data_IF_789323588690
#
_entry.id   IF_789323588690
#
_cell.length_a   1.000
_cell.length_b   1.000
_cell.length_c   1.000
_cell.angle_alpha   90.00
_cell.angle_beta   90.00
_cell.angle_gamma   90.00
#
_symmetry.space_group_name_H-M   'P 1'
#
loop_
_entity.id
_entity.type
_entity.pdbx_description
1 polymer ?
#
# COMPACT_ATOMS: atom_id res chain seq x y z
N UNK A 1 13.73 -4.94 1.55
CA UNK A 1 14.19 -4.45 -0.57
C UNK A 1 13.12 -3.29 -0.45
N UNK A 2 13.87 -2.19 -0.82
CA UNK A 2 13.25 -0.98 -1.27
C UNK A 2 12.59 -0.56 -2.56
N UNK A 3 11.59 -0.36 -2.78
CA UNK A 3 11.03 -0.34 -4.24
C UNK A 3 9.92 1.04 -4.38
N UNK A 4 10.44 1.52 -5.09
CA UNK A 4 10.02 3.21 -5.44
C UNK A 4 9.37 3.31 -6.86
N UNK A 5 7.83 3.97 -7.16
CA UNK A 5 7.77 4.15 -8.70
C UNK A 5 6.40 5.60 -8.42
N UNK A 6 6.78 6.16 -9.49
CA UNK A 6 5.52 7.35 -9.49
C UNK A 6 4.35 6.81 -9.57
N UNK A 7 3.41 7.62 -9.14
CA UNK A 7 2.13 7.30 -9.38
C UNK A 7 0.87 8.30 -8.88
N UNK A 8 -0.28 7.68 -8.42
CA UNK A 8 -1.66 8.66 -8.13
C UNK A 8 -1.98 7.96 -7.20
N UNK A 9 -2.40 8.11 -5.88
CA UNK A 9 -3.33 7.77 -4.80
C UNK A 9 -4.91 7.56 -5.89
N UNK A 10 -4.93 6.50 -5.59
CA UNK A 10 -7.13 6.18 -6.16
C UNK A 10 -8.25 5.99 -5.49
N UNK A 11 -7.54 5.33 -4.20
CA UNK A 11 -8.80 4.95 -2.98
C UNK A 11 -7.53 4.37 -1.77
N UNK A 12 -8.25 4.36 -0.94
CA UNK A 12 -8.10 4.02 0.52
C UNK A 12 -9.12 2.94 0.89
N UNK A 13 -8.80 2.07 1.64
CA UNK A 13 -9.76 0.95 2.33
C UNK A 13 -9.09 0.44 3.72
N UNK A 14 -10.18 0.77 5.02
CA UNK A 14 -9.79 -0.03 5.95
C UNK A 14 -11.12 -0.75 6.51
N UNK A 15 -10.48 -1.20 7.62
CA UNK A 15 -12.07 -2.33 8.17
C UNK A 15 -11.06 -3.23 9.41
N UNK A 16 -12.01 -4.08 9.27
CA UNK A 16 -11.94 -5.34 10.02
C UNK A 16 -12.69 -6.51 9.95
N UNK A 17 -12.24 -7.94 9.96
CA UNK A 17 -13.26 -8.88 9.33
C UNK A 17 -12.87 -9.94 10.69
N UNK A 18 -13.54 -10.75 11.07
CA UNK A 18 -13.39 -12.07 11.39
C UNK A 18 -13.14 -13.18 10.60
N UNK A 19 -11.79 -14.01 11.00
CA UNK A 19 -11.21 -15.10 10.23
C UNK A 19 -12.03 -16.30 11.08
N UNK A 20 -11.61 -17.84 9.98
CA UNK A 20 -12.60 -18.68 10.66
C UNK A 20 -12.17 -19.72 11.74
N UNK A 21 -11.24 -18.83 12.74
CA UNK A 21 -11.04 -19.49 13.92
C UNK A 21 -11.71 -18.18 14.97
N UNK A 22 -12.55 -17.73 13.97
CA UNK A 22 -13.13 -16.13 15.26
C UNK A 22 -12.16 -15.05 15.78
N UNK A 23 -10.94 -14.74 15.28
CA UNK A 23 -10.02 -13.74 15.29
C UNK A 23 -10.38 -12.26 14.31
N UNK A 24 -10.73 -11.19 15.00
CA UNK A 24 -10.61 -10.44 14.24
C UNK A 24 -8.84 -9.98 13.53
N UNK A 25 -9.53 -9.39 12.51
CA UNK A 25 -8.05 -8.84 12.02
C UNK A 25 -8.92 -7.53 11.14
N UNK A 26 -7.59 -6.80 11.68
CA UNK A 26 -7.62 -5.20 11.29
C UNK A 26 -7.10 -5.61 9.52
N UNK A 27 -7.79 -4.79 8.86
CA UNK A 27 -7.03 -4.74 7.58
C UNK A 27 -6.49 -2.66 7.06
N UNK A 28 -5.79 -2.72 6.59
CA UNK A 28 -5.54 -0.94 5.57
C UNK A 28 -4.59 -1.12 5.18
N UNK A 29 -5.22 -0.72 3.43
CA UNK A 29 -4.75 -0.80 2.58
C UNK A 29 -5.29 0.00 1.18
N UNK A 30 -4.45 0.27 0.58
CA UNK A 30 -4.39 1.60 -0.70
C UNK A 30 -4.49 0.77 -1.92
N UNK A 31 -5.05 1.33 -3.21
CA UNK A 31 -4.21 1.17 -4.43
C UNK A 31 -3.87 2.40 -5.22
N UNK A 32 -2.49 2.17 -5.62
CA UNK A 32 -2.34 3.39 -6.32
C UNK A 32 -2.08 2.63 -8.03
N UNK A 33 -2.19 3.60 -8.87
CA UNK A 33 -1.62 3.83 -10.18
C UNK A 33 -0.23 3.92 -10.46
N UNK A 34 0.39 3.06 -10.85
CA UNK A 34 1.84 3.32 -11.20
C UNK A 34 2.18 4.01 -12.57
N UNK A 35 2.22 5.10 -12.54
CA UNK A 35 2.29 5.44 -13.90
C UNK A 35 4.03 5.52 -14.59
N UNK A 36 4.71 4.18 -13.86
CA UNK A 36 5.84 4.30 -14.69
C UNK A 36 5.65 2.72 -15.54
N UNK A 37 4.45 1.69 -14.89
CA UNK A 37 4.14 0.28 -15.53
C UNK A 37 3.34 0.96 -15.97
N UNK A 38 2.25 1.85 -16.07
CA UNK A 38 1.18 2.07 -16.37
C UNK A 38 -0.03 0.50 -15.77
N UNK A 39 0.01 0.24 -14.55
CA UNK A 39 -0.58 -0.61 -13.82
C UNK A 39 -1.25 -0.14 -12.24
N UNK A 40 -2.41 -0.75 -11.98
CA UNK A 40 -2.91 -0.68 -10.82
C UNK A 40 -1.96 -1.79 -9.67
N UNK A 41 -1.38 -1.40 -8.94
CA UNK A 41 -0.78 -1.98 -7.82
C UNK A 41 -1.94 -2.18 -6.39
N UNK A 42 -2.06 -3.12 -5.37
CA UNK A 42 -2.57 -2.71 -4.30
C UNK A 42 -1.46 -2.72 -3.19
N UNK A 43 -1.13 -2.37 -2.42
CA UNK A 43 -0.17 -2.22 -1.44
C UNK A 43 -1.10 -1.95 0.09
N UNK A 44 -0.13 -2.54 1.18
CA UNK A 44 -0.64 -2.30 2.78
C UNK A 44 -0.09 -1.31 3.14
N UNK A 45 -0.88 -0.68 3.76
CA UNK A 45 -0.56 0.47 4.87
C UNK A 45 0.16 0.20 5.83
N UNK A 46 0.80 0.47 6.47
CA UNK A 46 1.79 0.02 7.46
C UNK A 46 1.17 0.87 9.01
N UNK A 47 1.23 0.75 9.98
CA UNK A 47 0.81 1.14 11.50
C UNK A 47 1.29 2.37 11.68
N UNK A 48 2.54 2.53 11.20
CA UNK A 48 3.41 3.84 11.27
C UNK A 48 3.81 4.69 9.77
N UNK A 49 3.01 4.28 9.15
CA UNK A 49 3.58 4.78 7.44
C UNK A 49 2.72 6.25 7.70
N UNK A 50 3.77 6.96 6.67
CA UNK A 50 3.11 8.70 6.46
C UNK A 50 2.09 8.74 6.45
N UNK A 51 1.60 9.33 6.01
CA UNK A 51 0.09 9.84 5.76
C UNK A 51 0.20 9.64 4.36
N UNK A 52 -0.96 9.20 3.37
CA UNK A 52 -1.48 9.16 2.10
C UNK A 52 -1.32 10.76 1.62
N UNK A 53 -0.95 10.66 0.17
CA UNK A 53 -0.91 11.55 -0.76
C UNK A 53 -2.47 12.14 -0.95
N UNK A 54 -2.79 13.48 -0.98
CA UNK A 54 -3.73 13.48 -1.56
C UNK A 54 -4.43 12.70 -2.87
N UNK A 55 -5.60 12.84 -3.59
CA UNK A 55 -5.79 12.04 -4.40
C UNK A 55 -5.94 12.84 -6.03
N UNK A 56 -5.16 12.23 -6.95
CA UNK A 56 -4.94 13.23 -7.99
C UNK A 56 -3.37 13.84 -8.27
N UNK A 57 -2.87 13.85 -6.81
CA UNK A 57 -1.41 14.42 -6.99
C UNK A 57 -0.22 13.29 -7.34
N UNK A 58 0.47 13.62 -8.22
CA UNK A 58 1.53 12.70 -8.77
C UNK A 58 2.41 12.54 -7.85
N UNK A 59 2.77 11.82 -7.03
CA UNK A 59 3.81 11.61 -5.98
C UNK A 59 4.98 10.68 -6.47
N UNK A 60 6.24 10.67 -6.00
CA UNK A 60 6.99 9.77 -5.97
C UNK A 60 6.92 8.45 -4.68
N UNK A 61 6.38 7.54 -4.75
CA UNK A 61 5.63 6.39 -3.70
C UNK A 61 7.11 5.54 -3.51
N UNK A 62 7.38 5.41 -2.04
CA UNK A 62 8.42 4.57 -1.43
C UNK A 62 7.73 3.30 -0.92
N UNK A 63 7.99 2.24 -0.77
CA UNK A 63 7.60 0.98 -0.18
C UNK A 63 8.77 0.22 -0.06
N UNK A 64 8.06 -1.19 1.00
CA UNK A 64 9.03 -2.51 1.64
C UNK A 64 8.40 -3.29 1.12
N UNK A 65 9.19 -4.04 0.27
CA UNK A 65 8.88 -5.67 -0.27
C UNK A 65 9.28 -6.41 0.75
N UNK A 66 8.28 -7.07 1.60
CA UNK A 66 8.31 -8.59 2.49
C UNK A 66 8.21 -9.41 2.05
N UNK A 67 9.15 -10.15 1.41
CA UNK A 67 9.13 -11.58 1.09
C UNK A 67 9.12 -12.54 2.39
N UNK A 68 8.26 -13.30 2.48
CA UNK A 68 8.04 -14.59 3.24
C UNK A 68 7.82 -15.89 1.85
N UNK A 69 8.16 -17.21 2.61
CA UNK A 69 8.34 -18.18 2.61
C UNK A 69 6.78 -18.75 1.36
N UNK A 70 5.67 -18.11 1.96
CA UNK A 70 4.58 -18.26 1.56
C UNK A 70 4.23 -17.51 0.66
N UNK A 71 4.11 -15.64 0.66
CA UNK A 71 3.61 -14.65 0.16
C UNK A 71 4.81 -13.79 0.17
N UNK A 72 4.80 -12.76 -0.99
CA UNK A 72 5.01 -12.11 -1.07
C UNK A 72 4.41 -10.18 -1.06
N UNK A 73 4.46 -9.36 -0.11
CA UNK A 73 3.79 -8.21 0.08
C UNK A 73 4.25 -7.11 0.02
N UNK A 74 4.05 -6.36 -0.61
CA UNK A 74 3.94 -4.32 -0.50
C UNK A 74 3.73 -3.85 0.35
N UNK A 75 4.43 -3.47 1.32
CA UNK A 75 4.09 -2.30 2.23
C UNK A 75 4.38 -0.96 2.01
N UNK A 76 3.27 0.14 1.63
CA UNK A 76 3.62 1.49 2.02
C UNK A 76 4.29 1.77 3.09
N UNK A 77 5.74 3.04 2.77
CA UNK A 77 6.30 3.72 3.70
C UNK A 77 6.24 5.19 3.76
N UNK A 78 5.84 6.12 2.55
CA UNK A 78 5.77 7.05 2.58
C UNK A 78 5.69 7.77 1.00
N UNK A 79 5.50 8.98 0.70
CA UNK A 79 5.99 9.30 -0.99
C UNK A 79 6.63 10.83 -0.31
N UNK A 80 7.66 11.23 -1.67
CA UNK A 80 7.57 12.72 -1.83
C UNK A 80 7.01 13.28 -3.11
N UNK A 81 7.49 14.60 -2.85
CA UNK A 81 6.61 15.71 -3.94
C UNK A 81 7.71 15.86 -5.27
#
# INVERSE_FOLDING_TARGET
>A
MKAVCNGFLLDESMGEFKNDQGETIAYHSARIYNTDECRVMKVKIGENSNALPEPQVNCEFEFDVQVAEKFTRVVYVGYSL
#
